data_IF_834942515814
#
_entry.id   IF_834942515814
#
_cell.length_a   1.000
_cell.length_b   1.000
_cell.length_c   1.000
_cell.angle_alpha   90.00
_cell.angle_beta   90.00
_cell.angle_gamma   90.00
#
_symmetry.space_group_name_H-M   'P 1'
#
loop_
_entity.id
_entity.type
_entity.pdbx_description
1 polymer ?
#
# COMPACT_ATOMS: atom_id res chain seq x y z
N UNK A 1 22.05 -25.77 73.13
CA UNK A 1 21.14 -25.70 73.05
C UNK A 1 21.50 -24.79 71.66
N UNK A 2 20.17 -25.26 71.41
CA UNK A 2 20.21 -24.98 69.48
C UNK A 2 18.79 -23.58 69.04
N UNK A 3 19.37 -22.58 68.37
CA UNK A 3 18.55 -21.85 67.76
C UNK A 3 18.65 -21.75 66.39
N UNK A 4 17.61 -22.81 66.02
CA UNK A 4 17.08 -22.66 64.29
C UNK A 4 16.49 -21.28 64.09
N UNK A 5 17.07 -20.71 63.15
CA UNK A 5 16.69 -19.09 62.66
C UNK A 5 16.04 -19.75 61.34
N UNK A 6 15.00 -20.38 61.15
CA UNK A 6 14.16 -21.12 60.03
C UNK A 6 13.37 -20.01 59.47
N UNK A 7 13.59 -18.94 58.77
CA UNK A 7 12.50 -18.28 58.00
C UNK A 7 12.42 -18.23 56.71
N UNK A 8 10.30 -18.79 55.75
CA UNK A 8 10.58 -19.16 54.63
C UNK A 8 10.42 -18.38 53.88
N UNK A 9 11.30 -18.55 52.65
CA UNK A 9 11.31 -17.66 51.55
C UNK A 9 9.68 -17.27 50.89
N UNK A 10 8.72 -16.16 50.60
CA UNK A 10 7.69 -16.17 50.65
C UNK A 10 7.96 -16.17 48.89
N UNK A 11 7.96 -17.28 48.32
CA UNK A 11 7.68 -17.05 46.64
C UNK A 11 6.61 -16.74 46.24
N UNK A 12 6.33 -15.36 45.87
CA UNK A 12 5.44 -14.58 45.12
C UNK A 12 5.41 -15.20 43.44
N UNK A 13 4.35 -16.15 43.08
CA UNK A 13 4.33 -16.54 41.77
C UNK A 13 3.78 -15.06 41.43
N UNK A 14 4.01 -14.52 40.69
CA UNK A 14 3.33 -13.73 39.79
C UNK A 14 3.26 -14.35 38.78
N UNK A 15 1.77 -14.72 38.84
CA UNK A 15 0.93 -16.16 37.83
C UNK A 15 -0.24 -14.80 37.48
N UNK A 16 -0.39 -13.78 37.07
CA UNK A 16 -1.62 -13.03 36.03
C UNK A 16 -1.30 -12.54 34.92
N UNK A 17 -0.59 -12.86 33.77
CA UNK A 17 -0.14 -11.65 32.34
C UNK A 17 -1.54 -12.84 31.55
N UNK A 18 -2.15 -13.97 31.55
CA UNK A 18 -2.74 -14.80 30.69
C UNK A 18 -3.97 -15.22 30.67
N UNK A 19 -4.92 -14.45 31.28
CA UNK A 19 -5.77 -14.47 31.23
C UNK A 19 -7.02 -12.97 31.16
N UNK A 20 -6.28 -12.32 30.23
CA UNK A 20 -7.45 -11.21 29.18
C UNK A 20 -7.20 -11.76 27.85
N UNK A 21 -6.79 -12.75 27.17
CA UNK A 21 -7.21 -13.60 26.15
C UNK A 21 -8.37 -14.50 26.11
N UNK A 22 -9.16 -15.08 26.68
CA UNK A 22 -10.80 -14.89 26.57
C UNK A 22 -11.96 -13.96 26.74
N UNK A 23 -12.81 -13.35 26.30
CA UNK A 23 -13.83 -14.41 24.89
C UNK A 23 -13.96 -13.06 24.04
N UNK A 24 -13.61 -12.86 22.87
CA UNK A 24 -14.18 -12.39 22.08
C UNK A 24 -15.20 -13.42 21.14
N UNK A 25 -16.83 -13.16 21.45
CA UNK A 25 -17.38 -13.61 20.70
C UNK A 25 -17.57 -13.76 19.15
N UNK A 26 -18.19 -15.22 18.60
CA UNK A 26 -18.11 -15.49 17.58
C UNK A 26 -18.74 -14.39 16.57
N UNK A 27 -19.44 -13.66 17.17
CA UNK A 27 -20.05 -12.21 16.33
C UNK A 27 -19.27 -11.24 16.31
N UNK A 28 -18.53 -10.95 16.89
CA UNK A 28 -17.14 -9.95 16.95
C UNK A 28 -15.95 -10.62 16.35
N UNK A 29 -15.82 -11.61 16.89
CA UNK A 29 -14.41 -12.57 15.19
C UNK A 29 -15.28 -12.12 14.44
N UNK A 30 -16.42 -12.14 13.85
CA UNK A 30 -16.90 -11.85 12.31
C UNK A 30 -16.56 -10.15 12.13
N UNK A 31 -16.88 -9.36 13.31
CA UNK A 31 -17.06 -8.38 12.96
C UNK A 31 -14.87 -7.83 12.94
N UNK A 32 -14.23 -8.51 13.25
CA UNK A 32 -12.83 -7.89 13.77
C UNK A 32 -12.19 -9.57 13.05
N UNK A 33 -11.26 -9.42 12.43
CA UNK A 33 -10.55 -10.56 12.03
C UNK A 33 -10.14 -11.03 10.93
N UNK A 34 -9.22 -12.02 10.79
CA UNK A 34 -8.43 -12.50 9.26
C UNK A 34 -9.24 -12.13 8.41
N UNK A 35 -10.90 -12.74 8.34
CA UNK A 35 -11.45 -12.49 7.17
C UNK A 35 -11.33 -11.29 6.27
N UNK A 36 -11.45 -10.08 7.29
CA UNK A 36 -11.17 -8.99 7.15
C UNK A 36 -10.32 -8.64 6.08
N UNK A 37 -8.78 -8.79 7.06
CA UNK A 37 -8.00 -8.64 6.10
C UNK A 37 -7.71 -9.44 4.49
N UNK A 38 -8.73 -10.86 4.32
CA UNK A 38 -8.26 -11.98 3.34
C UNK A 38 -9.99 -10.72 2.20
N UNK A 39 -10.58 -10.28 2.66
CA UNK A 39 -11.42 -9.82 2.02
C UNK A 39 -10.91 -8.13 0.69
N UNK A 40 -10.04 -7.58 2.29
CA UNK A 40 -9.06 -6.18 1.95
C UNK A 40 -7.88 -6.68 0.96
N UNK A 41 -7.72 -7.74 1.19
CA UNK A 41 -6.49 -8.27 0.05
C UNK A 41 -7.37 -8.75 -1.36
N UNK A 42 -8.16 -9.38 -1.61
CA UNK A 42 -9.45 -9.96 -2.54
C UNK A 42 -9.71 -8.49 -3.07
N UNK A 43 -10.16 -7.43 -2.79
CA UNK A 43 -10.39 -5.94 -3.04
C UNK A 43 -8.95 -5.37 -4.00
N UNK A 44 -7.89 -5.87 -3.34
CA UNK A 44 -6.45 -4.82 -3.87
C UNK A 44 -6.34 -5.73 -4.73
N UNK A 45 -6.53 -7.00 -4.94
CA UNK A 45 -6.18 -8.17 -5.96
C UNK A 45 -6.97 -7.54 -7.63
N UNK A 46 -8.48 -7.44 -7.36
CA UNK A 46 -9.07 -7.57 -8.13
C UNK A 46 -9.16 -6.07 -8.63
N UNK A 47 -8.35 -5.00 -8.05
CA UNK A 47 -8.30 -3.46 -8.65
C UNK A 47 -6.71 -3.65 -9.12
N UNK A 48 -5.85 -4.27 -8.70
CA UNK A 48 -4.78 -4.47 -9.51
C UNK A 48 -4.87 -4.73 -11.17
N UNK A 49 -5.72 -5.75 -11.20
CA UNK A 49 -6.25 -6.77 -12.29
C UNK A 49 -6.96 -5.98 -13.34
N UNK A 50 -8.09 -5.18 -12.52
CA UNK A 50 -8.79 -4.25 -13.57
C UNK A 50 -7.98 -3.14 -14.09
N UNK A 51 -6.71 -2.58 -13.09
CA UNK A 51 -5.88 -1.61 -14.30
C UNK A 51 -5.20 -2.73 -15.13
N UNK A 52 -4.74 -3.27 -15.00
CA UNK A 52 -4.10 -4.05 -15.75
C UNK A 52 -5.23 -4.76 -17.69
N UNK A 53 -6.03 -4.92 -17.13
CA UNK A 53 -7.45 -5.14 -18.28
C UNK A 53 -7.48 -3.79 -18.71
N UNK A 54 -8.05 -2.66 -17.88
CA UNK A 54 -7.70 -1.60 -18.76
C UNK A 54 -6.79 -0.96 -19.48
N UNK A 55 -5.70 -1.36 -18.76
CA UNK A 55 -3.86 -0.86 -20.18
C UNK A 55 -4.06 -1.41 -21.23
N UNK A 56 -4.88 -2.93 -20.72
CA UNK A 56 -4.18 -3.64 -21.94
C UNK A 56 -5.56 -3.46 -23.26
N UNK A 57 -7.18 -3.02 -22.50
CA UNK A 57 -7.58 -2.96 -23.24
C UNK A 57 -7.74 -1.37 -24.13
N UNK A 58 -7.34 -0.63 -23.68
CA UNK A 58 -6.90 1.07 -23.86
C UNK A 58 -5.79 0.46 -25.33
N UNK A 59 -4.50 0.06 -25.03
CA UNK A 59 -3.81 -0.37 -25.92
C UNK A 59 -4.03 -1.25 -27.09
N UNK A 60 -5.41 -2.03 -26.92
CA UNK A 60 -5.69 -2.95 -28.49
C UNK A 60 -6.50 -1.75 -28.55
N UNK A 61 -7.75 -0.92 -28.01
CA UNK A 61 -8.48 -0.07 -28.80
C UNK A 61 -7.85 0.78 -29.11
N UNK A 62 -7.26 1.27 -29.06
CA UNK A 62 -5.73 2.40 -29.58
C UNK A 62 -5.61 2.17 -31.12
N UNK A 63 -5.12 1.00 -31.28
CA UNK A 63 -4.47 0.42 -32.35
C UNK A 63 -5.70 0.66 -33.39
N UNK A 64 -6.87 -0.40 -32.92
CA UNK A 64 -8.07 -0.42 -33.87
C UNK A 64 -8.84 0.89 -34.46
N UNK A 65 -8.80 2.06 -33.34
CA UNK A 65 -9.11 3.53 -33.43
C UNK A 65 -8.13 3.75 -34.88
N UNK A 66 -7.19 4.07 -34.24
CA UNK A 66 -5.71 4.17 -35.57
C UNK A 66 -5.98 3.27 -37.01
N UNK A 67 -6.37 2.25 -36.63
CA UNK A 67 -6.42 1.68 -38.43
C UNK A 67 -7.78 2.05 -38.97
N UNK A 68 -8.96 2.17 -37.99
CA UNK A 68 -10.27 2.64 -38.77
C UNK A 68 -10.49 3.78 -39.61
N UNK A 69 -9.49 4.80 -38.18
CA UNK A 69 -9.21 6.34 -38.72
C UNK A 69 -8.79 6.22 -40.38
N UNK A 70 -7.77 5.74 -40.38
CA UNK A 70 -6.91 5.37 -41.68
C UNK A 70 -7.52 5.03 -42.61
N UNK A 71 -8.28 3.87 -42.27
CA UNK A 71 -9.35 3.53 -43.05
C UNK A 71 -10.62 3.76 -43.75
N UNK A 72 -10.74 5.53 -43.21
CA UNK A 72 -11.88 6.47 -43.37
C UNK A 72 -13.38 5.57 -42.82
N UNK A 73 -12.98 4.35 -42.28
CA UNK A 73 -14.51 3.68 -41.84
C UNK A 73 -14.72 4.62 -40.10
N UNK A 74 -13.91 5.51 -39.51
CA UNK A 74 -14.67 5.74 -38.29
C UNK A 74 -14.70 7.28 -38.38
N UNK A 75 -15.71 7.96 -38.06
CA UNK A 75 -15.84 9.43 -38.01
C UNK A 75 -14.91 10.26 -37.25
N UNK A 76 -14.29 11.47 -37.37
CA UNK A 76 -13.59 12.06 -36.57
C UNK A 76 -14.38 13.16 -35.39
N UNK A 77 -13.87 13.05 -34.34
CA UNK A 77 -14.42 13.52 -32.69
C UNK A 77 -14.57 14.46 -33.16
N UNK A 78 -15.87 15.71 -33.11
CA UNK A 78 -16.28 16.92 -32.86
C UNK A 78 -16.06 17.34 -31.34
N UNK A 79 -15.08 17.59 -30.76
CA UNK A 79 -14.82 18.61 -29.65
C UNK A 79 -14.97 19.56 -29.34
N UNK A 80 -16.03 19.90 -28.10
CA UNK A 80 -15.68 22.03 -28.13
C UNK A 80 -13.97 21.83 -27.36
N UNK A 81 -14.05 23.22 -27.81
CA UNK A 81 -12.61 23.38 -26.93
C UNK A 81 -13.09 23.97 -25.98
N UNK A 82 -11.81 23.97 -24.91
CA UNK A 82 -11.80 23.88 -23.67
C UNK A 82 -11.29 25.80 -23.68
N UNK A 83 -12.37 26.32 -23.92
CA UNK A 83 -12.54 28.31 -24.06
C UNK A 83 -14.01 28.87 -23.33
N UNK A 84 -13.26 29.75 -22.93
CA UNK A 84 -14.21 30.76 -21.76
C UNK A 84 -16.11 31.01 -23.44
N UNK A 85 -16.10 30.62 -24.25
CA UNK A 85 -17.15 30.49 -25.05
C UNK A 85 -16.85 29.06 -26.01
N UNK A 86 -17.06 27.70 -25.88
CA UNK A 86 -16.57 26.69 -26.06
C UNK A 86 -17.23 26.89 -27.29
N UNK A 87 -16.37 26.60 -28.73
CA UNK A 87 -16.50 26.15 -30.14
C UNK A 87 -16.84 24.63 -30.57
N UNK A 88 -17.52 23.85 -31.23
CA UNK A 88 -17.04 22.61 -31.61
C UNK A 88 -16.23 22.85 -32.59
N UNK A 89 -15.19 21.85 -32.89
CA UNK A 89 -13.81 22.05 -33.25
C UNK A 89 -13.58 20.43 -33.37
N UNK A 90 -14.32 20.02 -35.22
CA UNK A 90 -14.06 18.93 -35.83
C UNK A 90 -12.29 18.54 -35.58
N UNK A 91 -11.91 16.96 -35.14
CA UNK A 91 -10.42 16.87 -35.02
C UNK A 91 -9.97 16.25 -35.96
N UNK A 92 -9.09 16.47 -37.18
CA UNK A 92 -8.43 16.54 -38.10
C UNK A 92 -7.71 14.81 -38.24
N UNK A 93 -7.59 14.12 -38.97
CA UNK A 93 -7.22 12.62 -39.17
C UNK A 93 -5.84 12.77 -38.56
N UNK A 94 -4.84 13.61 -38.67
CA UNK A 94 -3.87 13.82 -38.16
C UNK A 94 -3.41 13.75 -36.60
N UNK A 95 -4.38 15.02 -36.12
CA UNK A 95 -4.61 15.46 -34.79
C UNK A 95 -5.25 14.16 -33.92
N UNK A 96 -5.95 13.08 -34.33
CA UNK A 96 -6.37 11.86 -33.86
C UNK A 96 -5.50 11.00 -33.67
N UNK A 97 -4.56 10.96 -35.22
CA UNK A 97 -3.31 10.00 -34.63
C UNK A 97 -2.34 10.77 -33.31
N UNK A 98 -2.00 12.16 -33.50
CA UNK A 98 -1.42 12.97 -32.17
C UNK A 98 -2.22 12.50 -30.97
N UNK A 99 -3.08 12.69 -30.15
CA UNK A 99 -4.06 12.47 -29.54
C UNK A 99 -3.49 10.66 -29.25
N UNK A 100 -4.25 9.53 -30.41
CA UNK A 100 -3.54 8.64 -29.97
C UNK A 100 -1.81 7.51 -29.51
N UNK A 101 -1.10 8.25 -29.91
CA UNK A 101 0.48 8.01 -29.70
C UNK A 101 0.35 8.84 -28.42
N UNK A 102 0.26 10.33 -27.86
CA UNK A 102 0.33 10.57 -27.15
C UNK A 102 -0.59 9.80 -25.49
N UNK A 103 -1.70 9.15 -25.82
CA UNK A 103 -2.55 8.72 -24.76
C UNK A 103 -1.37 6.80 -24.61
N UNK A 104 -0.78 6.34 -25.73
CA UNK A 104 -0.48 5.34 -25.33
C UNK A 104 0.74 5.63 -24.99
N UNK A 105 1.52 6.38 -25.48
CA UNK A 105 3.02 6.89 -25.08
C UNK A 105 3.46 7.70 -23.89
N UNK A 106 2.58 8.37 -23.35
CA UNK A 106 2.29 9.48 -22.30
C UNK A 106 1.41 9.05 -21.27
N UNK A 107 0.61 8.71 -21.28
CA UNK A 107 -0.63 8.70 -20.49
C UNK A 107 -1.03 7.30 -20.10
N UNK A 108 -1.12 6.27 -20.84
CA UNK A 108 -1.81 4.94 -20.13
C UNK A 108 -1.19 4.63 -19.05
N UNK A 109 0.18 4.24 -19.47
CA UNK A 109 1.18 3.41 -18.55
C UNK A 109 1.66 4.42 -17.38
N UNK A 110 1.60 5.48 -17.54
CA UNK A 110 1.83 6.45 -16.59
C UNK A 110 0.48 6.17 -15.56
N UNK A 111 -0.81 6.58 -15.82
CA UNK A 111 -1.93 6.57 -15.25
C UNK A 111 -2.37 5.41 -14.34
N UNK A 112 -1.73 4.33 -14.84
CA UNK A 112 -2.17 2.80 -14.63
C UNK A 112 -0.91 2.48 -13.60
N UNK A 113 0.12 3.09 -13.64
CA UNK A 113 1.37 2.97 -12.85
C UNK A 113 1.16 3.55 -11.27
N UNK A 114 0.86 5.37 -11.58
CA UNK A 114 -0.05 5.36 -10.32
C UNK A 114 -1.01 5.35 -9.54
N UNK A 115 -2.18 4.62 -10.23
CA UNK A 115 -3.59 4.25 -9.47
C UNK A 115 -3.05 2.89 -9.20
N UNK A 116 -2.49 2.06 -9.87
CA UNK A 116 -1.67 0.86 -8.62
C UNK A 116 -0.97 0.95 -7.87
N UNK A 117 -0.47 2.16 -7.85
CA UNK A 117 1.01 2.42 -6.49
C UNK A 117 -0.08 2.71 -5.35
N UNK A 118 -0.82 3.88 -5.88
CA UNK A 118 -1.79 4.29 -4.72
C UNK A 118 -2.62 3.31 -4.22
N UNK A 119 -3.29 2.27 -5.15
CA UNK A 119 -4.21 1.20 -4.17
C UNK A 119 -3.52 0.26 -3.28
N UNK A 120 -2.43 0.14 -3.85
CA UNK A 120 -1.64 -0.58 -2.56
C UNK A 120 -1.21 -0.06 -1.52
N UNK A 121 -1.04 1.40 -1.65
CA UNK A 121 -0.06 2.33 -0.44
C UNK A 121 -1.36 2.80 0.14
N UNK A 122 -3.01 2.37 -0.57
CA UNK A 122 -4.37 2.63 0.43
C UNK A 122 -4.59 1.49 1.32
N UNK A 123 -4.49 0.12 0.40
CA UNK A 123 -4.36 -1.51 1.06
C UNK A 123 -3.46 -1.09 2.16
N UNK A 124 -2.12 -1.08 2.33
CA UNK A 124 -1.22 -1.60 3.78
C UNK A 124 -1.93 0.01 4.76
N UNK A 125 -2.35 0.82 4.23
CA UNK A 125 -2.87 2.06 5.38
C UNK A 125 -4.20 1.02 5.75
N UNK A 126 -5.13 0.87 4.83
CA UNK A 126 -6.19 0.31 5.68
C UNK A 126 -6.05 -0.98 6.87
N UNK A 127 -4.80 -2.07 6.21
CA UNK A 127 -3.76 -3.33 7.07
C UNK A 127 -3.81 -2.34 8.03
N UNK A 128 -2.66 -1.72 8.19
CA UNK A 128 -2.25 -1.10 9.63
C UNK A 128 -3.54 -0.47 10.51
N UNK A 129 -4.63 0.28 9.39
CA UNK A 129 -5.88 0.83 10.51
C UNK A 129 -6.51 0.16 11.14
N UNK A 130 -6.60 -1.37 10.41
CA UNK A 130 -7.93 -1.99 11.03
C UNK A 130 -6.94 -2.82 12.11
N UNK A 131 -5.32 -3.43 12.01
CA UNK A 131 -5.06 -4.33 12.71
C UNK A 131 -4.99 -3.32 14.49
N UNK A 132 -4.26 -2.02 14.34
CA UNK A 132 -4.82 -1.00 15.08
C UNK A 132 -6.13 -0.88 15.82
N UNK A 133 -7.09 -0.81 15.08
CA UNK A 133 -8.28 -0.99 15.69
C UNK A 133 -8.52 -2.07 16.46
N UNK A 134 -8.53 -3.52 15.56
CA UNK A 134 -8.23 -4.33 16.89
C UNK A 134 -7.84 -4.83 17.78
N UNK A 135 -6.46 -4.22 17.40
CA UNK A 135 -4.85 -4.53 18.24
C UNK A 135 -4.66 -2.96 19.24
N UNK A 136 -5.65 -2.29 20.11
CA UNK A 136 -5.02 -0.75 20.11
C UNK A 136 -4.04 -0.75 21.20
N UNK A 137 -3.22 -1.80 21.86
CA UNK A 137 -2.09 -2.09 22.17
C UNK A 137 -1.08 -1.97 21.73
N UNK A 138 -0.98 -2.06 20.26
CA UNK A 138 0.02 -1.79 19.18
C UNK A 138 0.27 -0.30 19.25
N UNK A 139 -0.24 0.62 19.22
CA UNK A 139 -0.11 1.69 19.01
C UNK A 139 1.34 1.80 20.23
N UNK A 140 1.27 1.51 21.31
CA UNK A 140 2.34 1.84 22.22
C UNK A 140 3.44 1.06 22.16
N UNK A 141 3.95 0.32 21.24
CA UNK A 141 4.76 -0.32 20.65
C UNK A 141 6.07 0.16 20.42
N UNK A 142 5.95 1.52 19.82
CA UNK A 142 7.48 2.33 19.13
C UNK A 142 7.71 3.63 19.83
N UNK A 143 6.77 3.66 20.85
CA UNK A 143 7.76 5.14 22.04
C UNK A 143 8.89 4.22 23.32
N UNK A 144 8.91 3.42 23.51
CA UNK A 144 10.22 2.81 23.89
C UNK A 144 11.42 3.00 23.50
N UNK A 145 11.20 4.01 22.03
CA UNK A 145 12.77 4.25 21.72
C UNK A 145 12.25 6.03 21.99
N UNK A 146 12.31 6.82 23.18
CA UNK A 146 12.37 7.89 23.69
C UNK A 146 13.00 9.33 22.58
N UNK A 147 11.78 9.16 21.36
CA UNK A 147 11.70 10.91 21.35
C UNK A 147 11.36 11.27 22.74
N UNK A 148 11.65 12.39 23.23
CA UNK A 148 11.26 13.51 24.35
C UNK A 148 9.83 13.74 23.68
N UNK A 149 8.93 13.72 24.41
CA UNK A 149 7.30 13.51 24.20
C UNK A 149 6.99 15.89 23.83
N UNK A 150 7.61 16.05 22.51
CA UNK A 150 7.72 17.58 22.85
C UNK A 150 6.03 17.85 22.93
N UNK A 151 6.07 18.75 24.23
CA UNK A 151 4.89 19.58 24.94
C UNK A 151 3.90 20.10 23.58
N UNK A 152 3.89 19.78 22.38
CA UNK A 152 2.99 20.39 21.59
C UNK A 152 2.28 18.72 20.99
N UNK A 153 3.03 17.79 21.08
CA UNK A 153 2.35 16.42 20.58
C UNK A 153 1.17 16.36 21.88
N UNK A 154 1.80 16.79 22.87
CA UNK A 154 1.17 16.35 24.31
C UNK A 154 -0.77 17.25 24.05
N UNK A 155 -0.54 18.42 23.57
CA UNK A 155 -1.35 19.46 23.37
C UNK A 155 -2.66 19.06 22.35
N UNK A 156 -1.78 18.52 21.42
CA UNK A 156 -2.78 17.84 20.09
C UNK A 156 -3.50 16.73 20.76
N UNK A 157 -2.75 16.30 21.74
CA UNK A 157 -3.56 14.77 22.04
C UNK A 157 -4.71 15.00 23.01
N UNK A 158 -4.54 15.90 24.02
CA UNK A 158 -5.21 16.88 24.74
C UNK A 158 -6.51 17.43 24.22
N UNK A 159 -6.63 18.37 22.98
CA UNK A 159 -7.02 18.61 21.76
C UNK A 159 -7.93 17.42 21.15
N UNK A 160 -7.35 16.47 20.78
CA UNK A 160 -7.90 15.37 20.00
C UNK A 160 -9.31 14.57 20.87
N UNK A 161 -8.95 14.86 22.16
CA UNK A 161 -9.75 13.84 23.35
C UNK A 161 -10.74 14.91 23.61
N UNK A 162 -10.45 16.10 23.91
CA UNK A 162 -11.80 17.42 23.62
C UNK A 162 -12.60 17.34 22.87
N UNK A 163 -12.25 17.31 21.56
CA UNK A 163 -13.00 17.64 20.49
C UNK A 163 -13.26 16.52 19.79
N UNK A 164 -13.62 15.21 20.74
CA UNK A 164 -14.45 13.96 20.04
C UNK A 164 -15.00 13.33 21.07
N UNK A 165 -16.51 13.13 20.16
CA UNK A 165 -17.70 12.52 21.02
C UNK A 165 -17.31 11.67 21.57
N UNK A 166 -16.79 10.69 21.40
CA UNK A 166 -16.75 9.06 22.05
C UNK A 166 -15.31 8.69 21.76
N UNK A 167 -15.39 7.50 22.66
CA UNK A 167 -13.58 6.89 22.65
C UNK A 167 -13.55 6.41 21.41
N UNK A 168 -14.74 5.90 20.85
CA UNK A 168 -14.68 5.50 19.48
C UNK A 168 -13.41 6.42 18.49
N UNK A 169 -14.48 7.47 18.42
CA UNK A 169 -13.78 8.81 17.55
C UNK A 169 -12.28 8.73 18.08
N UNK A 170 -11.82 9.45 19.39
CA UNK A 170 -10.68 9.53 19.70
C UNK A 170 -9.82 8.40 19.36
N UNK A 171 -10.07 7.17 19.44
CA UNK A 171 -9.01 6.18 18.96
C UNK A 171 -8.91 6.00 17.59
N UNK A 172 -10.09 5.72 16.36
CA UNK A 172 -10.08 6.70 15.12
C UNK A 172 -9.08 7.81 14.64
N UNK A 173 -9.06 8.64 15.24
CA UNK A 173 -8.13 9.80 14.93
C UNK A 173 -6.95 9.66 15.44
N UNK A 174 -6.54 8.83 16.61
CA UNK A 174 -5.40 8.63 17.09
C UNK A 174 -4.45 7.44 16.09
N UNK A 175 -5.35 6.91 15.76
CA UNK A 175 -4.78 5.69 14.93
C UNK A 175 -4.37 6.20 13.36
N UNK A 176 -5.25 6.94 12.75
CA UNK A 176 -5.45 7.69 11.45
C UNK A 176 -3.98 8.51 11.47
N UNK A 177 -3.64 9.37 12.39
CA UNK A 177 -2.34 10.63 12.86
C UNK A 177 -1.10 9.56 12.66
N UNK A 178 -1.27 7.99 13.68
CA UNK A 178 -0.29 7.28 13.68
C UNK A 178 0.04 6.63 12.41
N UNK A 179 -0.85 5.64 11.31
CA UNK A 179 -0.85 5.38 10.17
C UNK A 179 -0.37 6.43 9.22
N UNK A 180 -1.07 8.15 9.46
CA UNK A 180 -0.05 9.01 8.44
C UNK A 180 1.31 9.40 8.65
N UNK A 181 1.90 8.74 10.13
CA UNK A 181 3.36 9.04 10.12
C UNK A 181 3.84 7.89 9.86
N UNK A 182 3.57 6.79 9.62
CA UNK A 182 3.91 5.81 9.13
C UNK A 182 4.44 6.02 7.71
N UNK A 183 3.16 6.48 6.78
CA UNK A 183 3.08 6.44 5.26
C UNK A 183 4.33 7.62 5.02
N UNK A 184 4.31 8.78 5.99
CA UNK A 184 5.09 9.73 5.22
C UNK A 184 6.02 9.83 5.44
N UNK A 185 7.37 8.60 5.88
CA UNK A 185 8.47 8.30 6.01
C UNK A 185 8.37 7.48 4.80
N UNK A 186 10.07 6.46 4.95
CA UNK A 186 10.08 5.38 4.14
C UNK A 186 9.12 4.37 4.33
N UNK A 187 8.64 4.19 2.98
CA UNK A 187 7.53 3.06 2.95
C UNK A 187 8.03 1.18 3.24
N UNK A 188 9.13 1.51 2.96
CA UNK A 188 10.20 0.38 2.73
C UNK A 188 10.11 -0.08 4.17
N UNK A 189 10.21 1.09 4.99
CA UNK A 189 10.71 0.94 6.59
C UNK A 189 9.59 0.19 7.43
N UNK A 190 8.06 0.22 6.54
CA UNK A 190 6.93 -0.78 7.00
C UNK A 190 7.30 -2.17 7.15
N UNK A 191 7.74 -2.47 5.82
CA UNK A 191 8.12 -3.92 5.34
C UNK A 191 9.63 -4.37 6.28
N UNK A 192 10.57 -3.58 6.26
CA UNK A 192 12.03 -3.76 6.52
C UNK A 192 12.01 -3.70 8.23
N UNK A 193 11.48 -3.11 8.83
CA UNK A 193 11.63 -2.82 10.20
C UNK A 193 10.27 -3.51 11.10
N UNK A 194 9.45 -3.79 10.49
CA UNK A 194 7.89 -4.08 10.94
C UNK A 194 7.79 -2.76 11.62
N UNK A 195 7.72 -1.32 11.01
CA UNK A 195 7.56 -0.22 11.47
C UNK A 195 6.11 0.19 11.62
N UNK A 196 5.08 -0.64 11.73
CA UNK A 196 3.87 -0.72 12.29
C UNK A 196 3.64 -2.01 13.11
N UNK A 197 4.07 -2.68 13.70
CA UNK A 197 4.28 -4.00 14.12
C UNK A 197 3.29 -4.92 14.09
N UNK A 198 2.91 -4.68 12.80
CA UNK A 198 1.82 -5.95 12.19
C UNK A 198 2.07 -7.67 12.12
N UNK A 199 3.22 -7.72 13.17
CA UNK A 199 3.67 -9.36 12.72
C UNK A 199 4.64 -9.66 11.51
N UNK A 200 5.38 -9.09 10.53
CA UNK A 200 6.08 -9.20 9.40
C UNK A 200 7.75 -9.95 10.29
N UNK A 201 8.04 -9.19 11.30
CA UNK A 201 9.30 -9.24 11.93
C UNK A 201 9.96 -9.00 10.90
N UNK A 202 11.42 -10.15 10.86
CA UNK A 202 12.56 -9.88 9.69
C UNK A 202 12.00 -10.95 8.51
N UNK A 203 10.66 -11.42 8.23
CA UNK A 203 9.88 -12.08 6.93
C UNK A 203 10.38 -11.34 5.94
N UNK A 204 10.26 -10.39 5.61
CA UNK A 204 10.58 -9.53 4.29
C UNK A 204 12.47 -8.78 4.03
N UNK A 205 12.59 -8.54 5.44
CA UNK A 205 14.40 -8.69 5.22
C UNK A 205 14.79 -9.92 4.95
N UNK A 206 14.75 -11.43 5.42
CA UNK A 206 14.96 -12.36 5.14
C UNK A 206 14.48 -12.93 3.62
N UNK A 207 13.80 -12.75 3.53
CA UNK A 207 13.09 -13.77 2.18
C UNK A 207 12.79 -12.60 1.36
N UNK A 208 12.72 -11.51 1.17
CA UNK A 208 11.99 -10.94 0.11
C UNK A 208 12.88 -9.46 -0.41
N UNK A 209 14.20 -9.37 0.32
CA UNK A 209 15.10 -8.63 -0.39
C UNK A 209 14.63 -7.62 -1.57
N UNK A 210 15.10 -8.40 -3.05
CA UNK A 210 14.36 -7.93 -4.38
C UNK A 210 13.03 -7.06 -4.47
N UNK A 211 12.46 -7.27 -3.60
CA UNK A 211 10.76 -7.27 -3.97
C UNK A 211 10.22 -5.67 -2.80
N UNK A 212 11.74 -5.82 -1.79
CA UNK A 212 11.30 -4.45 -1.44
C UNK A 212 12.13 -3.64 -2.20
N UNK A 213 13.47 -3.83 -2.66
CA UNK A 213 14.04 -3.00 -3.52
C UNK A 213 13.21 -2.75 -4.86
N UNK A 214 12.40 -3.41 -5.37
CA UNK A 214 11.64 -3.29 -6.28
C UNK A 214 10.58 -2.21 -5.87
N UNK A 215 9.85 -2.60 -4.58
CA UNK A 215 9.11 -1.16 -4.39
C UNK A 215 9.79 -0.10 -3.81
N UNK A 216 10.80 0.23 -3.68
CA UNK A 216 11.65 1.30 -3.38
C UNK A 216 11.77 2.09 -4.83
N UNK A 217 12.36 1.20 -5.44
CA UNK A 217 12.47 2.13 -6.74
C UNK A 217 10.81 2.45 -7.62
N UNK A 218 10.01 1.72 -7.41
CA UNK A 218 8.91 2.01 -7.84
C UNK A 218 8.17 3.09 -7.09
N UNK A 219 8.55 3.71 -6.10
CA UNK A 219 8.17 4.22 -4.89
C UNK A 219 8.62 6.01 -5.92
N UNK A 220 10.14 5.53 -5.89
CA UNK A 220 10.83 6.64 -6.05
C UNK A 220 10.75 7.45 -7.97
N UNK A 221 10.16 5.99 -8.86
CA UNK A 221 9.82 6.47 -10.00
C UNK A 221 8.18 7.28 -10.21
N UNK A 222 7.58 6.40 -9.03
CA UNK A 222 6.03 7.42 -9.08
C UNK A 222 6.32 9.12 -8.89
N UNK A 223 7.27 9.17 -7.57
CA UNK A 223 7.34 11.15 -7.05
C UNK A 223 8.08 11.10 -8.50
N UNK A 224 9.33 11.05 -9.44
CA UNK A 224 9.49 11.68 -10.66
C UNK A 224 8.62 11.89 -11.26
N UNK A 225 7.46 10.75 -12.04
CA UNK A 225 6.60 10.81 -12.58
C UNK A 225 5.24 12.05 -12.53
N UNK A 226 5.42 12.17 -11.17
CA UNK A 226 4.25 13.21 -10.57
C UNK A 226 5.17 14.80 -10.17
N UNK A 227 6.13 14.77 -9.97
CA UNK A 227 7.12 15.74 -9.56
C UNK A 227 7.52 16.65 -10.39
N UNK A 228 8.09 15.51 -11.58
CA UNK A 228 9.21 16.15 -12.41
C UNK A 228 9.41 15.16 -13.44
N UNK A 229 7.69 15.28 -14.60
CA UNK A 229 7.29 14.88 -15.81
C UNK A 229 7.91 13.88 -16.28
N UNK A 230 8.19 12.85 -15.13
CA UNK A 230 8.93 11.40 -15.34
C UNK A 230 10.50 11.81 -15.36
N UNK A 231 11.35 12.78 -15.69
CA UNK A 231 12.92 12.69 -15.44
C UNK A 231 13.32 12.51 -14.09
N UNK A 232 14.33 11.65 -14.42
CA UNK A 232 15.52 11.50 -12.92
C UNK A 232 16.00 12.52 -12.74
N UNK A 233 15.46 13.12 -11.31
CA UNK A 233 16.44 14.15 -10.37
C UNK A 233 17.47 13.69 -10.06
N UNK A 234 18.16 14.03 -8.74
CA UNK A 234 19.49 14.12 -7.93
C UNK A 234 18.77 13.09 -6.95
N UNK A 235 17.40 13.31 -6.26
CA UNK A 235 16.72 12.62 -5.40
C UNK A 235 16.68 11.36 -5.74
N UNK A 236 16.04 10.62 -6.82
CA UNK A 236 15.49 9.30 -7.40
C UNK A 236 17.14 8.67 -7.10
N UNK A 237 18.10 9.26 -7.62
CA UNK A 237 19.24 8.63 -7.61
C UNK A 237 20.08 8.32 -6.44
N UNK A 238 19.71 9.14 -5.42
CA UNK A 238 19.66 8.92 -4.01
C UNK A 238 19.01 7.79 -3.22
N UNK A 239 17.93 7.41 -3.96
CA UNK A 239 17.03 6.75 -3.13
C UNK A 239 17.49 5.28 -3.90
N UNK A 240 17.90 5.28 -4.99
CA UNK A 240 17.98 4.10 -6.40
C UNK A 240 19.09 3.82 -6.67
N UNK A 241 20.48 3.88 -5.98
CA UNK A 241 22.06 4.15 -5.94
C UNK A 241 21.93 3.00 -7.58
N UNK A 242 21.42 1.70 -7.41
CA UNK A 242 21.14 0.65 -8.39
C UNK A 242 21.06 0.80 -9.58
N UNK A 243 20.16 2.12 -10.02
CA UNK A 243 19.51 2.73 -10.71
C UNK A 243 20.59 3.04 -12.19
N UNK A 244 20.39 2.09 -13.48
CA UNK A 244 21.24 2.49 -14.63
C UNK A 244 20.42 3.72 -15.33
N UNK A 245 19.45 4.05 -15.03
CA UNK A 245 19.09 5.23 -14.90
C UNK A 245 19.87 6.97 -14.73
N UNK A 246 20.43 7.54 -15.91
CA UNK A 246 21.17 8.90 -15.79
C UNK A 246 20.28 10.26 -15.19
N UNK A 247 21.07 11.00 -14.90
CA UNK A 247 20.53 12.62 -14.34
C UNK A 247 19.66 13.16 -15.83
N UNK A 248 18.40 13.60 -15.55
CA UNK A 248 17.57 14.41 -16.59
C UNK A 248 16.52 13.58 -17.71
N UNK A 249 17.45 12.08 -17.32
CA UNK A 249 16.62 11.24 -18.39
C UNK A 249 15.18 10.67 -17.93
N UNK A 250 14.33 10.61 -19.06
CA UNK A 250 13.22 10.92 -19.02
C UNK A 250 12.65 8.84 -18.75
N UNK A 251 11.34 8.79 -17.84
CA UNK A 251 11.13 7.41 -17.69
C UNK A 251 10.38 7.36 -18.47
N UNK A 252 9.94 5.99 -18.90
CA UNK A 252 8.59 5.53 -19.69
C UNK A 252 8.33 4.45 -18.73
N UNK A 253 6.79 4.17 -18.57
CA UNK A 253 6.48 2.99 -18.38
C UNK A 253 5.99 2.02 -19.28
N UNK A 254 6.39 0.99 -19.67
CA UNK A 254 6.33 0.04 -20.62
C UNK A 254 5.33 -1.03 -20.15
N UNK A 255 4.96 -1.94 -21.09
CA UNK A 255 3.94 -3.01 -20.38
C UNK A 255 4.70 -3.84 -19.87
N UNK A 256 5.49 -4.07 -19.71
CA UNK A 256 6.89 -5.36 -18.95
C UNK A 256 7.08 -4.72 -17.76
N UNK A 257 7.37 -3.21 -17.44
CA UNK A 257 7.58 -2.30 -16.22
C UNK A 257 6.07 -2.00 -15.49
N UNK A 258 4.89 -2.20 -15.83
CA UNK A 258 3.87 -2.25 -15.39
C UNK A 258 3.20 -3.89 -14.64
N UNK A 259 3.74 -4.15 -15.88
CA UNK A 259 3.40 -6.10 -15.59
C UNK A 259 4.14 -6.51 -14.03
N UNK A 260 5.51 -6.37 -14.10
CA UNK A 260 6.39 -6.50 -13.01
C UNK A 260 5.95 -5.72 -12.09
N UNK A 261 5.58 -4.42 -11.75
CA UNK A 261 5.50 -3.46 -10.73
C UNK A 261 3.85 -4.00 -9.89
N UNK A 262 3.15 -4.43 -10.84
CA UNK A 262 1.89 -4.89 -10.44
C UNK A 262 1.97 -6.08 -9.70
N UNK A 263 2.71 -7.19 -10.29
CA UNK A 263 3.54 -8.48 -9.47
C UNK A 263 4.09 -8.09 -8.20
N UNK A 264 5.15 -7.37 -8.13
CA UNK A 264 6.21 -6.87 -7.02
C UNK A 264 4.55 -6.30 -5.98
N UNK A 265 3.87 -5.72 -6.63
CA UNK A 265 3.11 -5.37 -5.47
C UNK A 265 1.90 -6.37 -4.78
N UNK A 266 1.51 -7.34 -5.68
CA UNK A 266 0.66 -8.24 -5.43
C UNK A 266 1.52 -9.26 -4.43
N UNK A 267 2.36 -9.75 -4.78
CA UNK A 267 3.60 -10.48 -3.99
C UNK A 267 3.56 -9.98 -2.31
N UNK A 268 3.73 -8.99 -2.42
CA UNK A 268 4.26 -8.04 -0.89
C UNK A 268 2.92 -8.20 -0.22
N UNK A 269 1.49 -7.77 -0.59
CA UNK A 269 0.61 -7.74 -0.46
C UNK A 269 0.26 -8.68 0.29
N UNK A 270 -0.09 -9.71 -0.77
CA UNK A 270 -0.42 -11.61 -0.30
C UNK A 270 0.66 -11.50 1.18
N UNK A 271 1.64 -11.73 1.17
CA UNK A 271 2.45 -11.83 2.46
C UNK A 271 2.54 -11.26 3.40
N UNK A 272 2.00 -9.52 2.90
CA UNK A 272 1.69 -8.93 4.38
C UNK A 272 0.20 -9.24 5.22
N UNK A 273 -1.07 -9.91 3.83
CA UNK A 273 -1.95 -10.29 4.52
C UNK A 273 -1.67 -11.59 5.24
N UNK A 274 -1.15 -12.22 4.55
CA UNK A 274 -1.16 -13.56 5.92
C UNK A 274 -0.11 -13.21 6.94
N UNK A 275 0.87 -12.43 7.21
CA UNK A 275 1.43 -12.64 8.35
C UNK A 275 0.49 -11.90 9.04
N UNK A 276 -0.14 -10.83 8.70
CA UNK A 276 -1.35 -9.62 9.28
C UNK A 276 -2.42 -11.04 10.09
N UNK A 277 -2.94 -11.83 9.07
CA UNK A 277 -3.85 -12.71 9.79
C UNK A 277 -3.09 -13.77 10.82
N UNK A 278 -2.05 -14.46 10.71
CA UNK A 278 -1.43 -15.36 11.31
C UNK A 278 -0.94 -14.90 12.24
N UNK A 279 -0.34 -13.67 12.63
CA UNK A 279 0.57 -13.38 13.51
C UNK A 279 -0.22 -12.76 14.45
N UNK A 280 -1.92 -11.97 14.11
CA UNK A 280 -2.20 -11.56 15.37
C UNK A 280 -3.61 -12.20 15.78
N UNK A 281 -4.10 -12.52 14.60
CA UNK A 281 -5.24 -13.22 15.02
C UNK A 281 -5.31 -15.15 14.83
N UNK A 282 -4.17 -15.33 14.40
CA UNK A 282 -3.67 -16.93 15.02
C UNK A 282 -4.22 -18.01 13.80
N UNK A 283 -4.84 -17.29 13.00
CA UNK A 283 -5.79 -17.74 11.93
C UNK A 283 -5.01 -17.63 9.92
N UNK A 284 -4.87 -18.81 9.18
CA UNK A 284 -4.77 -17.87 7.66
C UNK A 284 -5.76 -18.03 7.46
N UNK A 285 -5.35 -17.15 5.63
CA UNK A 285 -5.86 -16.54 5.10
C UNK A 285 -6.93 -17.88 4.47
N UNK A 286 -8.04 -17.81 4.22
CA UNK A 286 -9.00 -18.35 3.66
C UNK A 286 -9.86 -18.38 2.14
N UNK A 287 -10.29 -19.11 1.66
CA UNK A 287 -11.50 -19.05 0.60
C UNK A 287 -11.12 -18.42 -0.68
N UNK A 288 -11.62 -17.48 -1.22
CA UNK A 288 -10.63 -16.74 -2.57
C UNK A 288 -9.21 -15.92 -2.02
N UNK A 289 -8.96 -15.14 -0.98
CA UNK A 289 -8.08 -14.93 -0.60
C UNK A 289 -6.53 -15.66 -0.67
N UNK A 290 -7.06 -17.24 0.15
CA UNK A 290 -6.09 -18.28 0.23
C UNK A 290 -5.50 -18.68 -1.52
N UNK A 291 -6.89 -18.66 -2.00
CA UNK A 291 -6.34 -19.03 -3.73
C UNK A 291 -5.49 -18.07 -4.48
N UNK A 292 -5.88 -16.94 -4.22
CA UNK A 292 -4.92 -15.65 -5.13
C UNK A 292 -3.88 -16.15 -4.56
N UNK A 293 -3.45 -15.97 -3.26
CA UNK A 293 -1.78 -15.75 -2.74
C UNK A 293 -1.12 -17.49 -2.87
N UNK A 294 -2.22 -18.31 -3.35
CA UNK A 294 -1.41 -19.48 -3.99
C UNK A 294 -1.50 -19.20 -5.15
N UNK A 295 -1.99 -18.83 -5.84
CA UNK A 295 -1.42 -18.59 -7.72
C UNK A 295 -0.32 -17.32 -7.62
N UNK A 296 -0.21 -16.60 -6.79
CA UNK A 296 0.83 -15.66 -7.02
C UNK A 296 2.13 -16.13 -6.66
N UNK A 297 2.26 -16.79 -5.47
CA UNK A 297 3.06 -17.71 -5.41
C UNK A 297 3.58 -18.73 -5.91
N UNK A 298 2.99 -19.58 -7.00
CA UNK A 298 3.52 -20.29 -8.02
C UNK A 298 4.21 -19.49 -9.62
N UNK A 299 4.36 -18.37 -9.62
CA UNK A 299 4.70 -17.57 -10.28
C UNK A 299 6.20 -16.65 -10.10
N UNK A 300 7.00 -16.91 -8.81
CA UNK A 300 8.01 -16.05 -8.82
C UNK A 300 8.70 -15.32 -9.72
N UNK A 301 8.65 -14.22 -9.38
CA UNK A 301 9.70 -13.26 -10.13
C UNK A 301 10.82 -13.89 -10.87
N UNK A 302 11.05 -13.99 -12.34
CA UNK A 302 12.77 -14.46 -12.16
C UNK A 302 13.13 -13.48 -12.25
#
# INVERSE_FOLDING_TARGET
MSADSNAPARKTKSATSGKLQSELTDAERQKLGARNIGVLFSSLNTELNEIWEDFIAIDFYLLEVHRQVKAKTLDCLVVPRLVSKPRKQAISASDVYGVLSRIREHTSGRHAFIDAISSFEQFMSTLVFKVYLDFPRKLKGLSQHSEVETSGRQQKLIEVILESKDRYEILHKLIEEKVRGIFYGNPIDLFAKDKAALGFGQHFKNNKVPLLEALQEMTARRNIIIHNEARVDRKYLLEVPSSPLQLGQKVKIDKHYLERALLVMKDLAADAAQLAATNNYKESLYGRAKRVQVAAKKRPLK
#
